data_IF_369403827014
#
_entry.id   IF_369403827014
#
_cell.length_a   1.000
_cell.length_b   1.000
_cell.length_c   1.000
_cell.angle_alpha   90.00
_cell.angle_beta   90.00
_cell.angle_gamma   90.00
#
_symmetry.space_group_name_H-M   'P 1'
#
loop_
_entity.id
_entity.type
_entity.pdbx_description
1 polymer ?
#
# COMPACT_ATOMS: atom_id res chain seq x y z
N UNK A 1 11.31 9.58 -26.19
CA UNK A 1 10.18 10.00 -25.07
C UNK A 1 10.84 9.63 -23.73
N UNK A 2 11.18 10.77 -22.83
CA UNK A 2 11.64 10.53 -21.74
C UNK A 2 10.51 10.18 -20.69
N UNK A 3 10.03 9.09 -20.00
CA UNK A 3 8.77 8.31 -19.10
C UNK A 3 9.35 9.76 -17.36
N UNK A 4 8.13 10.45 -17.15
CA UNK A 4 8.37 11.52 -16.63
C UNK A 4 7.94 10.50 -14.84
N UNK A 5 8.92 10.65 -14.28
CA UNK A 5 7.81 9.78 -12.64
C UNK A 5 7.71 10.62 -12.31
N UNK A 6 5.90 10.60 -11.26
CA UNK A 6 5.59 11.94 -10.83
C UNK A 6 4.41 10.92 -9.74
N UNK A 7 4.82 11.18 -8.86
CA UNK A 7 3.71 11.04 -7.41
C UNK A 7 2.62 11.67 -7.56
N UNK A 8 1.69 9.94 -7.06
CA UNK A 8 0.25 9.99 -7.55
C UNK A 8 -0.87 9.23 -6.57
N UNK A 9 -1.74 10.42 -5.87
CA UNK A 9 -2.58 9.58 -4.40
C UNK A 9 -3.37 8.67 -5.09
N UNK A 10 -3.29 7.20 -4.66
CA UNK A 10 -4.15 6.34 -4.89
C UNK A 10 -5.59 6.53 -3.70
N UNK A 11 -6.79 6.98 -4.80
CA UNK A 11 -8.05 7.45 -4.10
C UNK A 11 -9.11 5.91 -3.91
N UNK A 12 -8.66 4.48 -4.52
CA UNK A 12 -9.46 3.86 -4.45
C UNK A 12 -8.97 2.67 -4.25
N UNK A 13 -9.10 2.39 -2.46
CA UNK A 13 -8.85 0.99 -1.97
C UNK A 13 -9.72 0.43 -1.99
N UNK A 14 -10.01 -1.13 -2.27
CA UNK A 14 -11.14 -1.92 -2.22
C UNK A 14 -10.90 -2.50 -0.54
N UNK A 15 -11.85 -2.46 0.13
CA UNK A 15 -11.41 -3.13 1.84
C UNK A 15 -11.63 -2.17 2.44
N UNK A 16 -11.72 -2.31 3.62
CA UNK A 16 -10.81 -1.19 4.90
C UNK A 16 -9.34 -1.15 4.94
N UNK A 17 -9.23 0.33 4.50
CA UNK A 17 -8.05 0.46 5.17
C UNK A 17 -7.21 0.77 6.53
N UNK A 18 -6.29 0.33 6.75
CA UNK A 18 -5.47 -0.20 7.93
C UNK A 18 -5.32 1.69 8.51
N UNK A 19 -6.03 1.89 10.09
CA UNK A 19 -5.64 2.91 10.92
C UNK A 19 -4.33 3.33 10.60
N UNK A 20 -4.46 4.53 10.80
CA UNK A 20 -2.30 5.05 10.75
C UNK A 20 -1.98 4.53 11.84
N UNK A 21 -0.35 4.20 11.62
CA UNK A 21 0.28 3.09 11.97
C UNK A 21 1.81 3.60 11.79
N UNK A 22 2.59 3.50 12.70
CA UNK A 22 4.16 3.68 12.38
C UNK A 22 4.92 2.31 12.69
N UNK A 23 6.33 2.09 12.22
CA UNK A 23 7.05 0.95 12.49
C UNK A 23 6.56 -0.12 12.14
N UNK A 24 5.77 -0.09 11.03
CA UNK A 24 5.38 -1.42 10.43
C UNK A 24 6.35 -1.98 9.19
N UNK A 25 6.20 -3.18 8.71
CA UNK A 25 7.01 -3.53 7.62
C UNK A 25 6.29 -3.84 6.22
N UNK A 26 6.55 -3.09 5.10
CA UNK A 26 6.01 -2.94 3.96
C UNK A 26 7.47 -3.77 2.43
N UNK A 27 6.45 -4.56 1.92
CA UNK A 27 6.99 -5.44 0.94
C UNK A 27 6.19 -5.68 -0.60
N UNK A 28 6.61 -5.17 -1.37
CA UNK A 28 6.54 -5.37 -2.78
C UNK A 28 6.67 -6.97 -3.88
N UNK A 29 5.83 -7.70 -3.79
CA UNK A 29 5.28 -9.08 -4.28
C UNK A 29 4.22 -8.41 -6.14
N UNK A 30 5.15 -8.71 -7.01
CA UNK A 30 4.33 -8.66 -8.07
C UNK A 30 3.54 -7.27 -8.09
N UNK A 31 1.99 -7.83 -8.13
CA UNK A 31 1.12 -6.43 -8.24
C UNK A 31 0.38 -6.13 -6.38
N UNK A 32 1.21 -6.61 -5.64
CA UNK A 32 1.17 -6.56 -4.07
C UNK A 32 1.99 -5.33 -3.52
N UNK A 33 1.36 -4.93 -2.52
CA UNK A 33 1.69 -4.03 -1.34
C UNK A 33 1.24 -5.12 -0.35
N UNK A 34 2.38 -5.86 0.51
CA UNK A 34 1.93 -6.44 1.59
C UNK A 34 2.74 -4.98 2.96
N UNK A 35 1.51 -5.34 3.63
CA UNK A 35 1.90 -4.84 5.15
C UNK A 35 2.03 -5.16 6.11
N UNK A 36 2.46 -5.67 7.10
CA UNK A 36 2.99 -6.79 8.36
C UNK A 36 3.11 -5.26 9.73
N UNK A 37 1.85 -5.68 10.38
CA UNK A 37 1.95 -4.65 11.68
C UNK A 37 2.03 -3.31 11.90
N UNK A 38 2.74 -2.89 12.51
CA UNK A 38 3.01 -1.63 13.04
C UNK A 38 2.15 -1.26 13.66
N UNK A 39 2.21 0.18 14.55
CA UNK A 39 1.17 0.34 15.63
C UNK A 39 1.25 1.88 15.77
N UNK A 40 0.13 2.78 16.93
CA UNK A 40 0.34 3.91 17.26
C UNK A 40 -0.23 4.06 18.87
N UNK A 41 -1.48 3.42 19.17
CA UNK A 41 -1.99 2.76 20.34
C UNK A 41 -1.73 1.23 20.73
N UNK A 42 -0.56 0.72 20.49
CA UNK A 42 -0.04 -0.29 20.61
C UNK A 42 0.36 -1.21 19.67
N UNK A 43 0.90 -2.16 19.59
CA UNK A 43 1.06 -3.16 18.23
C UNK A 43 0.60 -3.46 17.63
N UNK A 44 -0.19 -3.97 16.71
CA UNK A 44 -0.88 -4.77 15.84
C UNK A 44 -0.07 -5.41 15.24
N UNK A 45 -0.43 -6.78 14.95
CA UNK A 45 -0.15 -8.51 14.30
C UNK A 45 -0.83 -8.37 13.11
N UNK A 46 -1.36 -7.46 12.54
CA UNK A 46 -2.64 -7.58 11.04
C UNK A 46 -1.55 -8.04 10.26
N UNK A 47 -2.10 -8.61 9.20
CA UNK A 47 -1.55 -8.45 7.60
C UNK A 47 -2.77 -7.68 6.47
N UNK A 48 -2.49 -6.54 5.75
CA UNK A 48 -2.76 -6.18 5.26
C UNK A 48 -2.47 -6.23 3.30
N UNK A 49 -2.66 -6.40 2.52
CA UNK A 49 -2.55 -6.66 1.29
C UNK A 49 -3.06 -5.63 0.73
N UNK A 50 -2.40 -4.86 -0.52
CA UNK A 50 -3.12 -4.12 -1.49
C UNK A 50 -2.87 -4.37 -3.01
N UNK A 51 -3.94 -4.85 -3.71
CA UNK A 51 -3.43 -4.87 -5.22
C UNK A 51 -3.43 -3.67 -6.00
N UNK A 52 -2.59 -3.36 -6.52
CA UNK A 52 -1.51 -2.63 -7.32
C UNK A 52 -1.71 -2.67 -8.62
N UNK A 53 -2.43 -4.30 -9.13
CA UNK A 53 -2.55 -4.36 -10.56
C UNK A 53 -3.41 -3.72 -11.72
N UNK A 54 -4.72 -2.94 -10.46
CA UNK A 54 -5.55 -2.34 -11.31
C UNK A 54 -4.93 -0.98 -11.73
N UNK A 55 -4.09 -0.38 -10.92
CA UNK A 55 -3.45 0.93 -11.71
C UNK A 55 -2.34 0.86 -12.71
N UNK A 56 -1.90 -0.40 -13.01
CA UNK A 56 -1.07 -0.25 -14.26
C UNK A 56 -1.53 0.03 -15.50
N UNK A 57 -2.82 -0.06 -15.55
CA UNK A 57 -3.55 0.63 -16.95
C UNK A 57 -3.22 2.22 -17.72
N UNK A 58 -3.00 3.12 -16.62
CA UNK A 58 -2.32 3.92 -16.77
C UNK A 58 -1.56 4.37 -18.12
N UNK A 59 -1.86 3.98 -19.78
CA UNK A 59 -0.40 4.33 -20.61
C UNK A 59 -1.52 5.24 -21.53
#
# INVERSE_FOLDING_TARGET
MTTKVQWKRLDTTTGSSPKPRHGHRAVAVKDLIIIFGGGNDGIVEDLNVFNCGKYKEFK
#
